data_IF_700361987367
#
_entry.id   IF_700361987367
#
_cell.length_a   1.000
_cell.length_b   1.000
_cell.length_c   1.000
_cell.angle_alpha   90.00
_cell.angle_beta   90.00
_cell.angle_gamma   90.00
#
_symmetry.space_group_name_H-M   'P 1'
#
loop_
_entity.id
_entity.type
_entity.pdbx_description
1 polymer ?
#
# COMPACT_ATOMS: atom_id res chain seq x y z
N UNK A 1 -19.61 8.29 10.80
CA UNK A 1 -19.37 6.95 11.10
C UNK A 1 -18.02 6.68 10.07
N UNK A 2 -17.20 5.87 10.06
CA UNK A 2 -16.24 5.63 8.81
C UNK A 2 -16.54 4.69 8.11
N UNK A 3 -16.04 4.32 7.09
CA UNK A 3 -16.23 3.13 6.44
C UNK A 3 -15.62 2.19 6.07
N UNK A 4 -14.35 2.44 6.86
CA UNK A 4 -13.06 1.75 6.91
C UNK A 4 -13.42 1.06 8.14
N UNK A 5 -13.40 -0.62 8.50
CA UNK A 5 -13.76 -1.34 9.30
C UNK A 5 -12.96 -1.66 9.95
N UNK A 6 -11.37 -1.89 9.57
CA UNK A 6 -10.09 -2.34 10.34
C UNK A 6 -8.97 -1.23 10.21
N UNK A 7 -8.16 -1.29 10.59
CA UNK A 7 -6.67 -0.47 11.21
C UNK A 7 -6.03 -1.68 9.85
N UNK A 8 -4.96 -0.65 8.97
CA UNK A 8 -4.02 -1.17 8.36
C UNK A 8 -2.88 -2.14 8.71
N UNK A 9 -3.03 -3.41 8.36
CA UNK A 9 -2.05 -3.99 8.87
C UNK A 9 -0.93 -4.57 8.05
N UNK A 10 0.44 -4.86 8.43
CA UNK A 10 1.50 -5.39 7.73
C UNK A 10 1.57 -6.70 7.77
N UNK A 11 2.23 -7.38 6.98
CA UNK A 11 2.85 -9.31 7.14
C UNK A 11 3.58 -8.82 6.44
N UNK A 12 5.24 -9.25 6.90
CA UNK A 12 6.44 -9.61 6.14
C UNK A 12 7.06 -11.24 5.94
N UNK A 13 7.24 -11.62 4.92
CA UNK A 13 7.53 -12.92 5.02
C UNK A 13 8.45 -12.72 3.96
N UNK A 14 9.98 -13.58 4.02
CA UNK A 14 10.99 -13.72 3.00
C UNK A 14 11.07 -12.99 2.01
N UNK A 15 11.45 -11.76 2.04
CA UNK A 15 11.26 -10.90 1.11
C UNK A 15 10.24 -10.24 0.03
N UNK A 16 9.03 -10.07 1.00
CA UNK A 16 7.74 -9.88 0.24
C UNK A 16 6.80 -10.06 1.28
N UNK A 17 5.76 -9.14 1.27
CA UNK A 17 4.61 -9.22 2.04
C UNK A 17 3.90 -8.26 1.50
N UNK A 18 2.57 -8.00 2.40
CA UNK A 18 1.38 -7.03 2.05
C UNK A 18 0.80 -6.36 3.10
N UNK A 19 0.00 -5.53 3.01
CA UNK A 19 0.02 -4.27 3.74
C UNK A 19 -2.06 -4.88 3.68
N UNK A 20 -2.65 -5.27 4.90
CA UNK A 20 -4.21 -5.36 4.43
C UNK A 20 -5.00 -4.45 5.36
N UNK A 21 -6.34 -4.49 5.10
CA UNK A 21 -7.36 -3.94 6.19
C UNK A 21 -8.61 -4.99 5.77
N UNK A 22 -9.12 -5.47 7.27
CA UNK A 22 -10.29 -6.42 7.01
C UNK A 22 -11.28 -5.75 6.55
N UNK A 23 -11.84 -6.24 5.80
CA UNK A 23 -12.85 -5.14 5.59
C UNK A 23 -14.53 -5.31 5.90
N UNK A 24 -15.05 -6.89 6.09
CA UNK A 24 -15.76 -7.89 6.32
C UNK A 24 -15.00 -9.22 6.74
N UNK A 25 -16.32 -10.27 7.72
CA UNK A 25 -15.42 -11.24 7.88
C UNK A 25 -14.85 -12.09 6.77
N UNK A 26 -15.24 -12.21 5.63
CA UNK A 26 -14.78 -12.59 4.19
C UNK A 26 -14.36 -11.88 3.17
N UNK A 27 -13.91 -10.53 3.68
CA UNK A 27 -13.52 -9.43 2.48
C UNK A 27 -12.09 -8.46 3.16
N UNK A 28 -11.30 -8.40 2.39
CA UNK A 28 -10.01 -8.07 3.05
C UNK A 28 -9.30 -7.01 0.97
N UNK A 29 -9.11 -6.15 1.50
CA UNK A 29 -8.03 -5.16 0.92
C UNK A 29 -6.93 -5.60 0.87
N UNK A 30 -6.16 -5.25 -0.10
CA UNK A 30 -4.80 -5.43 -0.22
C UNK A 30 -3.51 -5.03 -0.72
N UNK A 31 -2.42 -4.63 -0.61
CA UNK A 31 -1.68 -3.92 -1.14
C UNK A 31 -0.16 -4.98 -1.20
N UNK A 32 0.44 -5.92 -2.09
CA UNK A 32 1.04 -6.28 -1.91
C UNK A 32 2.67 -6.06 -2.67
N UNK A 33 3.37 -6.09 -1.85
CA UNK A 33 4.76 -6.11 -1.98
C UNK A 33 5.93 -7.13 -2.25
N UNK A 34 7.21 -6.75 -3.08
CA UNK A 34 8.58 -7.57 -2.93
C UNK A 34 9.92 -6.51 -2.41
N UNK A 35 10.31 -7.03 -1.46
CA UNK A 35 11.62 -6.01 -1.35
C UNK A 35 12.84 -5.94 -2.44
N UNK A 36 13.24 -5.35 -3.04
CA UNK A 36 14.10 -5.44 -4.08
C UNK A 36 15.60 -4.79 -4.00
N UNK A 37 16.07 -5.44 -3.11
CA UNK A 37 17.85 -5.22 -2.20
C UNK A 37 17.04 -4.24 -1.22
N UNK A 38 18.07 -3.75 -1.04
CA UNK A 38 18.30 -3.60 0.70
C UNK A 38 17.31 -2.53 1.52
N UNK A 39 16.74 -1.72 0.28
CA UNK A 39 16.17 -0.44 0.85
C UNK A 39 14.88 -0.19 0.05
N UNK A 40 14.89 -1.30 -0.81
CA UNK A 40 14.16 -0.86 -1.80
C UNK A 40 12.67 -2.06 -2.06
N UNK A 41 11.15 -1.01 -2.06
CA UNK A 41 10.01 -1.85 -1.91
C UNK A 41 9.06 -1.84 -3.23
N UNK A 42 8.81 -3.17 -4.14
CA UNK A 42 8.43 -3.08 -5.13
C UNK A 42 7.05 -3.10 -4.81
N UNK A 43 6.06 -2.33 -5.22
CA UNK A 43 4.81 -2.89 -4.89
C UNK A 43 4.10 -3.29 -6.08
N UNK A 44 3.67 -4.09 -6.02
CA UNK A 44 3.09 -5.06 -7.44
C UNK A 44 1.54 -5.61 -7.41
N UNK A 45 0.86 -5.01 -6.54
CA UNK A 45 -0.38 -5.15 -6.85
C UNK A 45 -1.17 -4.31 -5.43
N UNK A 46 -2.28 -4.23 -6.05
CA UNK A 46 -3.23 -3.58 -4.94
C UNK A 46 -4.44 -4.27 -5.37
N UNK A 47 -5.91 -3.93 -4.67
CA UNK A 47 -6.85 -4.94 -4.95
C UNK A 47 -7.89 -4.89 -3.32
N UNK A 48 -8.95 -4.25 -3.94
CA UNK A 48 -10.08 -3.49 -3.05
C UNK A 48 -11.86 -4.14 -3.84
N UNK A 49 -11.91 -5.38 -2.76
CA UNK A 49 -13.15 -5.97 -3.45
C UNK A 49 -14.14 -4.79 -4.05
N UNK A 50 -14.84 -5.48 -5.11
CA UNK A 50 -16.00 -4.05 -5.54
C UNK A 50 -16.49 -3.66 -4.83
N UNK A 51 -17.54 -4.59 -3.78
CA UNK A 51 -18.19 -3.87 -2.86
C UNK A 51 -18.03 -2.59 -1.86
N UNK A 52 -16.97 -2.77 -1.96
CA UNK A 52 -16.22 -1.77 -0.93
C UNK A 52 -15.32 -0.60 -1.91
N UNK A 53 -15.25 -0.65 -3.19
CA UNK A 53 -14.87 0.23 -3.81
C UNK A 53 -15.19 1.83 -4.06
N UNK A 54 -14.39 2.93 -3.65
CA UNK A 54 -14.75 4.29 -4.16
C UNK A 54 -15.25 4.91 -2.58
N UNK A 55 -14.22 4.08 -1.56
CA UNK A 55 -14.38 4.87 -0.40
C UNK A 55 -13.44 5.31 0.28
N UNK A 56 -12.23 4.79 -0.47
CA UNK A 56 -10.88 5.72 -0.30
C UNK A 56 -10.20 4.76 0.42
N UNK A 57 -10.30 3.43 0.93
CA UNK A 57 -9.47 2.48 1.25
C UNK A 57 -8.01 2.05 0.29
N UNK A 58 -7.88 2.03 -1.09
CA UNK A 58 -6.61 1.78 -1.71
C UNK A 58 -5.82 2.96 -1.10
N UNK A 59 -6.00 4.04 -1.06
CA UNK A 59 -5.46 5.32 -1.17
C UNK A 59 -5.14 5.24 0.91
N UNK A 60 -5.73 4.59 1.61
CA UNK A 60 -5.09 4.35 3.00
C UNK A 60 -4.11 3.27 3.29
N UNK A 61 -4.07 2.28 1.91
CA UNK A 61 -3.08 1.55 2.09
C UNK A 61 -1.90 2.13 1.73
N UNK A 62 -1.77 3.19 0.54
CA UNK A 62 -0.72 3.50 0.26
C UNK A 62 0.03 4.59 1.38
N UNK A 63 -1.36 5.63 1.71
CA UNK A 63 -0.63 6.35 2.88
C UNK A 63 0.18 5.73 4.21
N UNK A 64 -0.24 4.67 4.38
CA UNK A 64 0.29 3.61 5.41
C UNK A 64 1.83 3.47 5.05
N UNK A 65 1.91 2.62 3.57
CA UNK A 65 3.18 2.20 2.76
C UNK A 65 3.81 3.42 3.29
N UNK A 66 3.49 4.93 2.59
CA UNK A 66 4.23 6.18 2.46
C UNK A 66 4.82 6.75 3.73
N UNK A 67 3.88 6.50 5.01
CA UNK A 67 4.48 6.46 5.88
C UNK A 67 5.08 5.83 6.74
N UNK A 68 5.54 4.38 6.35
CA UNK A 68 6.13 3.66 6.64
C UNK A 68 7.42 3.64 6.01
N UNK A 69 7.57 4.08 4.70
CA UNK A 69 8.73 4.75 4.02
C UNK A 69 9.34 5.75 5.03
N UNK A 70 8.98 6.75 5.19
CA UNK A 70 9.22 7.63 5.79
C UNK A 70 10.18 7.56 7.09
N UNK A 71 9.02 6.68 7.73
CA UNK A 71 9.48 5.81 9.20
C UNK A 71 11.02 5.07 8.75
N UNK A 72 11.16 3.96 8.19
CA UNK A 72 11.49 3.58 8.45
C UNK A 72 12.94 3.75 6.98
N UNK A 73 12.96 4.56 6.62
CA UNK A 73 14.04 4.79 5.10
C UNK A 73 14.10 3.82 4.15
N UNK A 74 13.17 3.57 3.98
CA UNK A 74 12.86 2.90 2.26
C UNK A 74 12.90 3.52 1.00
N UNK A 75 12.98 2.99 0.16
CA UNK A 75 12.08 3.73 -1.16
C UNK A 75 11.63 2.60 -1.44
N UNK A 76 10.59 3.48 -2.40
CA UNK A 76 9.58 2.52 -2.99
C UNK A 76 9.47 2.49 -4.62
N UNK A 77 9.26 1.27 -5.42
CA UNK A 77 8.90 1.58 -6.59
C UNK A 77 7.63 0.51 -7.45
N UNK A 78 6.76 1.71 -7.57
CA UNK A 78 5.26 1.40 -7.93
C UNK A 78 5.21 0.28 -9.08
N UNK A 79 5.23 -0.74 -8.90
CA UNK A 79 4.89 -1.12 -10.37
C UNK A 79 3.15 -1.48 -10.61
N UNK A 80 3.01 -1.01 -9.65
CA UNK A 80 1.33 -1.41 -9.29
C UNK A 80 0.29 -0.25 -10.41
N UNK A 81 -0.01 -0.35 -11.50
CA UNK A 81 -0.88 1.19 -11.83
C UNK A 81 -1.13 2.23 -11.15
N UNK A 82 -2.19 1.58 -9.73
CA UNK A 82 -2.87 2.70 -9.15
C UNK A 82 -2.00 3.28 -8.18
N UNK A 83 -0.71 2.55 -7.86
CA UNK A 83 0.24 3.16 -7.20
C UNK A 83 1.32 4.47 -7.68
N UNK A 84 1.43 3.38 -8.81
CA UNK A 84 2.12 4.59 -10.09
C UNK A 84 1.39 6.21 -10.38
N UNK A 85 0.22 5.53 -10.29
CA UNK A 85 -0.79 6.87 -10.46
C UNK A 85 -1.02 7.65 -9.36
N UNK A 86 -0.82 7.13 -8.10
CA UNK A 86 -0.71 8.30 -6.87
C UNK A 86 0.40 8.71 -6.53
N UNK A 87 1.54 8.03 -7.11
CA UNK A 87 2.79 8.95 -6.93
C UNK A 87 2.69 10.34 -7.88
N UNK A 88 2.23 10.20 -9.32
CA UNK A 88 1.63 11.36 -9.86
C UNK A 88 1.38 12.55 -9.35
N UNK A 89 0.15 12.37 -8.43
CA UNK A 89 -0.61 13.07 -7.98
C UNK A 89 0.02 13.83 -6.50
N UNK A 90 0.92 13.22 -6.23
CA UNK A 90 1.52 13.66 -5.31
C UNK A 90 3.45 14.24 -5.04
N UNK A 91 3.45 15.15 -5.76
CA UNK A 91 4.58 15.34 -6.47
C UNK A 91 5.33 15.52 -4.84
N UNK A 92 5.28 15.44 -4.17
CA UNK A 92 6.04 15.52 -2.61
C UNK A 92 6.51 14.11 -2.06
N UNK A 93 5.80 12.92 -2.94
CA UNK A 93 6.63 11.28 -2.19
C UNK A 93 7.67 11.38 -3.65
N UNK A 94 8.36 12.73 -4.18
CA UNK A 94 8.96 12.03 -5.60
C UNK A 94 10.72 11.55 -4.77
N UNK A 95 10.91 11.74 -3.30
CA UNK A 95 11.91 11.73 -2.19
C UNK A 95 11.96 10.09 -2.25
N UNK A 96 10.83 9.40 -2.11
CA UNK A 96 10.62 8.58 -1.95
C UNK A 96 10.47 7.01 -3.14
N UNK A 97 10.86 7.79 -4.69
CA UNK A 97 10.59 6.78 -5.76
C UNK A 97 12.23 6.37 -5.56
N UNK A 98 12.08 4.71 -5.91
CA UNK A 98 13.55 4.14 -5.75
C UNK A 98 13.79 4.34 -7.33
#
# INVERSE_FOLDING_TARGET
MSDVVGEVAREDSEGRGRYFIRLAPEAEAELTYRWSGEHVMTINHTYVPRAFEGRGIAGKLVDTVIADARSEGFKIRPFCSYVSAQFSRHPEWGDLLA
#
